data_IF_069403188178
#
_entry.id   IF_069403188178
#
_cell.length_a   1.000
_cell.length_b   1.000
_cell.length_c   1.000
_cell.angle_alpha   90.00
_cell.angle_beta   90.00
_cell.angle_gamma   90.00
#
_symmetry.space_group_name_H-M   'P 1'
#
loop_
_entity.id
_entity.type
_entity.pdbx_description
1 polymer ?
#
# COMPACT_ATOMS: atom_id res chain seq x y z
N UNK A 1 10.14 -12.50 -1.74
CA UNK A 1 10.85 -11.20 -1.98
C UNK A 1 10.02 -10.69 -0.18
N UNK A 2 11.03 -10.24 0.33
CA UNK A 2 10.83 -9.37 1.51
C UNK A 2 10.52 -8.00 1.05
N UNK A 3 9.38 -7.46 1.22
CA UNK A 3 8.76 -5.98 1.29
C UNK A 3 9.45 -5.20 2.66
N UNK A 4 9.87 -4.04 2.61
CA UNK A 4 10.42 -3.31 3.67
C UNK A 4 9.30 -2.14 3.72
N UNK A 5 9.10 -1.13 4.77
CA UNK A 5 8.27 -0.09 4.72
C UNK A 5 9.21 1.01 3.79
N UNK A 6 10.41 0.81 3.54
CA UNK A 6 11.07 1.81 2.42
C UNK A 6 10.65 1.38 1.07
N UNK A 7 10.13 0.26 0.27
CA UNK A 7 9.76 0.00 -0.51
C UNK A 7 8.51 0.59 -0.57
N UNK A 8 7.43 0.15 0.06
CA UNK A 8 5.86 0.62 0.50
C UNK A 8 6.15 2.06 0.77
N UNK A 9 6.89 3.09 1.27
CA UNK A 9 7.45 4.56 1.28
C UNK A 9 7.70 4.83 -0.49
N UNK A 10 8.18 4.06 -0.70
CA UNK A 10 8.87 4.66 -2.26
C UNK A 10 7.83 4.47 -2.88
N UNK A 11 6.91 3.59 -2.81
CA UNK A 11 5.92 3.21 -4.08
C UNK A 11 4.98 4.34 -4.05
N UNK A 12 4.64 4.72 -2.31
CA UNK A 12 3.48 5.63 -1.98
C UNK A 12 4.08 6.93 -2.42
N UNK A 13 5.20 7.49 -2.82
CA UNK A 13 5.82 8.34 -3.22
C UNK A 13 5.88 8.69 -4.91
N UNK A 14 5.85 7.37 -5.17
CA UNK A 14 5.87 7.48 -6.67
C UNK A 14 4.08 7.71 -7.06
N UNK A 15 3.36 7.56 -6.39
CA UNK A 15 1.74 7.40 -6.67
C UNK A 15 1.54 8.77 -6.41
N UNK A 16 2.17 9.07 -5.14
CA UNK A 16 1.70 10.92 -4.71
C UNK A 16 2.33 11.68 -6.30
N UNK A 17 3.39 11.37 -6.39
CA UNK A 17 4.05 12.52 -7.38
C UNK A 17 3.01 12.39 -9.02
N UNK A 18 2.87 11.07 -8.89
CA UNK A 18 2.23 10.31 -10.27
C UNK A 18 0.68 11.63 -10.37
N UNK A 19 -0.14 11.24 -9.28
CA UNK A 19 -1.52 11.51 -8.75
C UNK A 19 -1.52 12.92 -8.68
N UNK A 20 -0.02 13.70 -8.10
CA UNK A 20 0.21 14.56 -7.42
C UNK A 20 -0.83 14.89 -5.92
N UNK A 21 -0.84 14.07 -5.31
CA UNK A 21 -2.07 13.98 -4.06
C UNK A 21 -0.62 14.23 -2.91
N UNK A 22 -1.05 13.85 -1.69
CA UNK A 22 -0.48 13.70 -0.51
C UNK A 22 -1.15 12.72 0.20
N UNK A 23 -0.36 11.58 0.39
CA UNK A 23 -1.07 10.83 1.25
C UNK A 23 -0.25 10.44 2.69
N UNK A 24 -0.24 11.68 3.05
CA UNK A 24 1.04 11.61 4.47
C UNK A 24 -0.53 11.06 5.67
N UNK A 25 -1.32 10.69 5.49
CA UNK A 25 -2.40 9.56 6.70
C UNK A 25 -2.42 8.11 6.05
N UNK A 26 -1.96 8.22 4.73
CA UNK A 26 -0.83 6.45 4.63
C UNK A 26 0.17 6.61 5.03
N UNK A 27 1.29 7.11 5.07
CA UNK A 27 2.55 7.36 5.88
C UNK A 27 2.33 7.37 7.15
N UNK A 28 1.91 8.23 7.84
CA UNK A 28 1.64 8.10 9.36
C UNK A 28 0.89 6.40 9.41
N UNK A 29 0.03 6.05 9.23
CA UNK A 29 -0.76 4.81 9.35
C UNK A 29 0.58 3.46 9.06
N UNK A 30 1.62 3.87 8.02
CA UNK A 30 2.30 3.21 7.87
C UNK A 30 3.33 2.99 8.81
N UNK A 31 4.35 4.46 9.28
CA UNK A 31 5.02 4.35 10.47
C UNK A 31 4.42 3.79 11.91
N UNK A 32 3.03 4.09 12.13
CA UNK A 32 2.70 3.61 13.31
C UNK A 32 2.36 2.21 13.52
N UNK A 33 2.06 1.63 11.91
CA UNK A 33 1.51 -0.07 11.81
C UNK A 33 2.44 -0.44 10.80
N UNK A 34 3.51 -0.46 11.40
CA UNK A 34 5.23 -0.90 10.23
C UNK A 34 5.35 -2.35 9.67
N UNK A 35 4.99 -3.32 10.91
CA UNK A 35 5.07 -4.26 10.91
C UNK A 35 4.01 -5.23 10.62
N UNK A 36 2.82 -4.46 10.62
CA UNK A 36 1.18 -5.00 10.39
C UNK A 36 1.29 -4.36 8.52
N UNK A 37 1.52 -3.62 8.20
CA UNK A 37 1.68 -2.97 6.86
C UNK A 37 2.58 -3.63 5.94
N UNK A 38 3.74 -3.58 6.29
CA UNK A 38 4.73 -4.47 5.08
C UNK A 38 4.18 -6.34 5.31
N UNK A 39 3.74 -6.72 6.38
CA UNK A 39 2.94 -8.04 6.29
C UNK A 39 1.55 -8.00 5.36
N UNK A 40 0.81 -7.24 5.89
CA UNK A 40 -0.11 -7.12 5.31
C UNK A 40 0.43 -6.80 3.48
N UNK A 41 1.00 -6.14 3.23
CA UNK A 41 1.29 -6.12 1.88
C UNK A 41 2.47 -7.66 0.73
N UNK A 42 2.92 -7.90 1.59
CA UNK A 42 3.73 -8.80 1.42
C UNK A 42 2.90 -10.32 0.82
N UNK A 43 1.52 -10.12 1.68
CA UNK A 43 0.52 -11.03 1.38
C UNK A 43 -0.27 -10.56 0.05
N UNK A 44 -0.69 -9.16 0.07
CA UNK A 44 -1.10 -8.37 -1.04
C UNK A 44 -0.32 -9.02 -2.66
N UNK A 45 0.57 -8.17 -2.08
CA UNK A 45 1.39 -8.50 -3.63
C UNK A 45 2.17 -9.89 -3.60
N UNK A 46 1.70 -10.76 -2.92
CA UNK A 46 2.29 -12.63 -3.61
C UNK A 46 0.48 -12.79 -4.14
N UNK A 47 -0.46 -12.14 -4.39
CA UNK A 47 -1.81 -12.95 -4.88
C UNK A 47 -1.62 -12.40 -5.78
N UNK A 48 -1.89 -12.91 -7.06
CA UNK A 48 -1.57 -12.66 -8.54
C UNK A 48 -3.16 -11.64 -9.15
N UNK A 49 -4.43 -12.11 -8.53
CA UNK A 49 -5.24 -11.75 -8.56
C UNK A 49 -5.36 -10.11 -8.28
N UNK A 50 -5.87 -9.07 -8.87
CA UNK A 50 -6.39 -7.44 -8.93
C UNK A 50 -7.73 -7.84 -7.81
N UNK A 51 -8.90 -8.43 -8.29
CA UNK A 51 -9.47 -8.28 -7.33
C UNK A 51 -9.33 -8.69 -5.97
N UNK A 52 -8.62 -9.49 -5.59
CA UNK A 52 -8.07 -10.40 -4.32
C UNK A 52 -7.33 -9.22 -3.94
N UNK A 53 -6.31 -8.91 -4.64
CA UNK A 53 -5.38 -7.76 -3.86
C UNK A 53 -6.39 -6.12 -3.42
N UNK A 54 -7.00 -5.87 -4.14
CA UNK A 54 -8.20 -4.75 -4.03
C UNK A 54 -9.06 -5.54 -2.84
N UNK A 55 -9.58 -5.86 -2.62
CA UNK A 55 -10.16 -6.68 -1.74
C UNK A 55 -9.41 -7.10 -0.32
N UNK A 56 -8.42 -7.38 -0.30
CA UNK A 56 -6.88 -7.58 0.76
C UNK A 56 -6.63 -6.26 1.51
N UNK A 57 -6.68 -4.66 0.49
CA UNK A 57 -6.35 -3.51 0.56
C UNK A 57 -7.70 -3.31 1.48
N UNK A 58 -8.82 -2.71 0.35
CA UNK A 58 -10.25 -2.46 0.90
C UNK A 58 -10.63 -3.06 2.96
N UNK A 59 -9.99 -4.42 2.98
CA UNK A 59 -10.17 -5.08 4.51
C UNK A 59 -9.22 -4.42 5.42
N UNK A 60 -7.80 -4.51 5.12
CA UNK A 60 -6.85 -4.39 6.13
C UNK A 60 -6.77 -2.82 5.83
N UNK A 61 -7.29 -2.03 5.50
CA UNK A 61 -6.58 -0.34 5.01
C UNK A 61 -8.09 0.04 4.81
N UNK A 62 -9.04 -0.61 5.51
CA UNK A 62 -10.43 0.03 5.31
C UNK A 62 -10.40 1.69 5.66
N UNK A 63 -9.79 2.13 7.45
CA UNK A 63 -9.85 3.41 7.51
C UNK A 63 -9.11 4.27 6.29
N UNK A 64 -8.19 4.26 5.32
CA UNK A 64 -7.60 4.53 4.58
C UNK A 64 -8.61 5.21 3.00
N UNK A 65 -10.04 5.38 3.42
CA UNK A 65 -10.58 5.98 2.38
C UNK A 65 -10.37 5.59 1.03
N UNK A 66 -10.71 6.52 0.14
CA UNK A 66 -10.18 7.19 -0.76
C UNK A 66 -8.50 6.51 -1.01
N UNK A 67 -8.11 6.44 -0.48
CA UNK A 67 -6.37 6.05 -0.69
C UNK A 67 -6.35 4.41 -0.99
N UNK A 68 -7.05 3.91 -0.83
CA UNK A 68 -7.34 2.11 -1.14
C UNK A 68 -6.70 2.30 -2.61
N UNK A 69 -7.21 3.09 -3.63
CA UNK A 69 -6.99 2.85 -4.78
C UNK A 69 -5.33 2.80 -5.17
N UNK A 70 -5.03 4.47 -4.32
CA UNK A 70 -3.11 4.41 -4.96
C UNK A 70 -2.61 3.51 -3.77
N UNK A 71 -3.24 2.81 -3.16
CA UNK A 71 -2.61 1.55 -2.16
C UNK A 71 -2.96 0.35 -3.12
N UNK A 72 -3.50 -0.23 -3.97
CA UNK A 72 -3.39 -0.95 -4.84
C UNK A 72 -2.26 -0.86 -5.95
N UNK A 73 -2.02 0.38 -6.35
CA UNK A 73 -1.52 0.61 -7.48
C UNK A 73 0.01 0.46 -6.90
N UNK A 74 0.64 1.56 -5.72
CA UNK A 74 1.48 0.88 -5.21
C UNK A 74 1.76 -0.16 -4.69
N UNK A 75 0.91 -1.22 -4.71
CA UNK A 75 1.44 -2.97 -4.67
C UNK A 75 2.13 -3.77 -5.88
N UNK A 76 1.79 -2.67 -7.04
CA UNK A 76 2.30 -3.04 -8.73
C UNK A 76 3.68 -2.56 -8.25
N UNK A 77 3.82 -1.42 -7.74
CA UNK A 77 5.24 -0.81 -7.72
C UNK A 77 6.51 -1.19 -7.17
N UNK A 78 5.58 -2.29 -6.20
CA UNK A 78 6.87 -2.91 -4.96
C UNK A 78 6.96 -4.52 -5.52
N UNK A 79 6.49 -5.01 -6.71
CA UNK A 79 7.13 -5.93 -7.08
C UNK A 79 8.22 -6.94 -7.50
#
# INVERSE_FOLDING_TARGET
>A
MSINISDLTTALSKVEHIHKVQLENVHQFFKSNETFSVKAFSQIVATDSIDERFKAIDKEFALLGDAKTYLLEASYLVA
#
